data_IF_266539542866
#
_entry.id   IF_266539542866
#
_cell.length_a   1.000
_cell.length_b   1.000
_cell.length_c   1.000
_cell.angle_alpha   90.00
_cell.angle_beta   90.00
_cell.angle_gamma   90.00
#
_symmetry.space_group_name_H-M   'P 1'
#
loop_
_entity.id
_entity.type
_entity.pdbx_description
1 polymer ?
#
# COMPACT_ATOMS: atom_id res chain seq x y z
N UNK A 1 -20.94 -9.03 -12.13
CA UNK A 1 -19.94 -9.17 -11.91
C UNK A 1 -18.95 -9.76 -10.72
N UNK A 2 -18.39 -10.21 -10.05
CA UNK A 2 -17.87 -10.65 -8.73
C UNK A 2 -17.08 -9.57 -8.59
N UNK A 3 -17.46 -8.46 -7.59
CA UNK A 3 -16.28 -7.59 -7.28
C UNK A 3 -15.27 -8.33 -5.77
N UNK A 4 -14.05 -7.90 -6.71
CA UNK A 4 -12.97 -8.90 -5.35
C UNK A 4 -13.10 -8.45 -4.29
N UNK A 5 -12.59 -9.47 -3.20
CA UNK A 5 -12.21 -9.51 -1.90
C UNK A 5 -11.59 -8.59 -1.34
N UNK A 6 -11.39 -7.81 -0.66
CA UNK A 6 -9.95 -7.61 -0.09
C UNK A 6 -8.86 -8.08 0.64
N UNK A 7 -9.25 -9.90 0.44
CA UNK A 7 -8.07 -11.04 0.69
C UNK A 7 -7.20 -10.66 -0.96
N UNK A 8 -8.29 -10.76 -1.60
CA UNK A 8 -7.76 -11.12 -3.31
C UNK A 8 -6.90 -10.16 -3.57
N UNK A 9 -7.51 -9.43 -2.86
CA UNK A 9 -6.33 -7.79 -3.54
C UNK A 9 -4.96 -7.88 -2.60
N UNK A 10 -5.04 -8.48 -1.63
CA UNK A 10 -3.90 -8.42 -0.88
C UNK A 10 -2.94 -9.39 -1.55
N UNK A 11 -3.44 -11.21 -2.01
CA UNK A 11 -2.78 -11.80 -2.70
C UNK A 11 -2.12 -11.28 -3.99
N UNK A 12 -3.50 -10.33 -5.20
CA UNK A 12 -2.20 -9.89 -5.70
C UNK A 12 -1.53 -8.64 -5.83
N UNK A 13 -1.30 -8.19 -4.81
CA UNK A 13 0.13 -7.12 -4.38
C UNK A 13 1.15 -8.23 -4.49
N UNK A 14 1.16 -9.46 -3.82
CA UNK A 14 2.60 -10.35 -3.86
C UNK A 14 2.92 -11.25 -5.10
N UNK A 15 1.70 -11.13 -6.03
CA UNK A 15 1.78 -11.99 -7.28
C UNK A 15 2.15 -11.11 -8.69
N UNK A 16 0.60 -10.57 -8.71
CA UNK A 16 0.44 -9.70 -10.35
C UNK A 16 1.20 -8.21 -10.21
N UNK A 17 1.22 -7.93 -9.07
CA UNK A 17 1.50 -6.54 -8.51
C UNK A 17 2.60 -5.92 -7.35
N UNK A 18 3.54 -7.08 -7.64
CA UNK A 18 4.89 -7.07 -6.40
C UNK A 18 5.90 -5.93 -6.49
N UNK A 19 5.83 -5.54 -8.01
CA UNK A 19 6.81 -4.59 -8.59
C UNK A 19 6.26 -3.46 -9.43
N UNK A 20 4.70 -4.02 -9.58
CA UNK A 20 4.47 -2.52 -10.76
C UNK A 20 3.70 -1.60 -10.16
N UNK A 21 4.64 -0.93 -11.09
CA UNK A 21 4.49 0.76 -10.52
C UNK A 21 3.59 1.80 -11.21
N UNK A 22 3.41 1.03 -12.59
CA UNK A 22 2.48 1.34 -13.61
C UNK A 22 1.04 1.62 -13.08
N UNK A 23 0.16 2.31 -13.88
CA UNK A 23 -1.45 2.10 -13.72
C UNK A 23 -1.97 2.49 -12.35
N UNK A 24 -3.06 2.16 -12.18
CA UNK A 24 -3.98 3.09 -10.75
C UNK A 24 -4.27 2.09 -9.60
N UNK A 25 -4.31 2.39 -8.57
CA UNK A 25 -4.99 1.42 -7.29
C UNK A 25 -6.01 1.91 -6.45
N UNK A 26 -7.63 1.19 -6.60
CA UNK A 26 -8.46 1.42 -6.31
C UNK A 26 -8.48 2.05 -4.42
N UNK A 27 -9.50 2.37 -3.93
CA UNK A 27 -9.52 2.92 -2.42
C UNK A 27 -9.49 1.13 -2.15
N UNK A 28 -10.26 0.43 -2.62
CA UNK A 28 -10.78 -1.06 -1.90
C UNK A 28 -8.93 -1.85 -1.84
N UNK A 29 -8.46 -1.48 -3.17
CA UNK A 29 -6.90 -2.70 -3.06
C UNK A 29 -6.07 -1.77 -2.08
N UNK A 30 -6.25 -0.57 -1.49
CA UNK A 30 -5.25 0.01 -1.07
C UNK A 30 -5.33 -0.80 0.70
N UNK A 31 -6.94 -0.27 1.01
CA UNK A 31 -7.32 -0.86 1.90
C UNK A 31 -7.26 -2.54 2.09
N UNK A 32 -7.44 -3.13 1.39
CA UNK A 32 -7.18 -4.62 1.44
C UNK A 32 -6.01 -4.57 1.65
N UNK A 33 -5.32 -4.59 1.10
CA UNK A 33 -3.93 -4.36 1.40
C UNK A 33 -3.31 -4.23 2.96
N UNK A 34 -3.36 -3.12 3.28
CA UNK A 34 -3.15 -2.18 4.43
C UNK A 34 -3.97 -3.41 5.76
N UNK A 35 -5.04 -3.29 5.48
CA UNK A 35 -5.84 -4.47 6.42
C UNK A 35 -4.70 -5.29 7.02
N UNK A 36 -3.94 -6.29 6.02
CA UNK A 36 -3.78 -7.59 6.36
C UNK A 36 -2.15 -7.72 6.56
N UNK A 37 -1.69 -6.38 6.16
CA UNK A 37 -0.21 -6.14 6.14
C UNK A 37 -0.18 -5.55 7.76
N UNK A 38 -1.32 -4.90 8.10
CA UNK A 38 -1.25 -4.92 9.74
C UNK A 38 -1.12 -5.35 10.68
N UNK A 39 -2.20 -6.49 10.11
CA UNK A 39 -2.55 -7.91 11.13
C UNK A 39 -1.11 -8.52 11.09
N UNK A 40 -1.00 -8.87 10.21
CA UNK A 40 0.51 -9.84 10.24
C UNK A 40 1.51 -8.67 10.65
N UNK A 41 1.92 -7.70 10.72
CA UNK A 41 2.65 -6.90 11.41
C UNK A 41 2.56 -6.54 12.78
N UNK A 42 1.11 -6.67 13.27
CA UNK A 42 0.92 -7.21 15.00
C UNK A 42 1.06 -8.04 15.30
N UNK A 43 0.66 -9.33 14.68
CA UNK A 43 1.02 -10.92 14.98
C UNK A 43 2.76 -11.03 15.11
N UNK A 44 3.57 -10.19 14.24
CA UNK A 44 5.41 -10.12 14.28
C UNK A 44 5.75 -9.55 15.33
N UNK A 45 4.81 -8.27 15.63
CA UNK A 45 5.33 -7.06 16.64
C UNK A 45 5.09 -8.31 18.06
N UNK A 46 4.27 -9.01 18.00
CA UNK A 46 4.10 -9.45 19.56
C UNK A 46 4.85 -10.57 19.58
N UNK A 47 6.03 -11.41 18.70
CA UNK A 47 7.00 -11.59 18.96
C UNK A 47 8.25 -11.15 18.64
N UNK A 48 8.22 -9.51 18.77
CA UNK A 48 9.54 -9.29 18.68
C UNK A 48 10.36 -9.08 19.80
N UNK A 49 9.93 -9.15 20.44
CA UNK A 49 10.74 -9.39 21.99
C UNK A 49 11.86 -11.53 21.73
N UNK A 50 11.33 -12.15 21.00
CA UNK A 50 12.22 -13.30 20.66
C UNK A 50 13.35 -13.06 19.49
N UNK A 51 14.18 -13.52 19.51
CA UNK A 51 15.67 -13.29 18.13
C UNK A 51 15.00 -14.03 17.09
N UNK A 52 13.93 -14.98 16.85
CA UNK A 52 13.26 -15.31 15.95
C UNK A 52 11.99 -14.79 15.84
N UNK A 53 11.93 -14.06 15.93
CA UNK A 53 10.55 -12.75 15.93
C UNK A 53 11.20 -11.66 15.22
N UNK A 54 12.18 -11.16 15.65
CA UNK A 54 12.92 -10.29 15.11
C UNK A 54 13.41 -10.81 13.54
N UNK A 55 14.37 -11.48 13.59
CA UNK A 55 14.48 -12.05 11.99
C UNK A 55 13.28 -12.17 11.08
N UNK A 56 11.95 -12.95 12.12
CA UNK A 56 11.09 -12.94 10.54
C UNK A 56 10.28 -11.69 10.36
N UNK A 57 9.91 -10.55 11.69
CA UNK A 57 9.60 -9.11 11.59
C UNK A 57 11.11 -8.74 10.38
N UNK A 58 11.94 -8.75 10.68
CA UNK A 58 13.12 -7.98 8.99
C UNK A 58 12.63 -9.02 7.71
N UNK A 59 12.87 -9.74 7.69
CA UNK A 59 12.19 -10.75 6.47
C UNK A 59 11.39 -10.45 5.74
N UNK A 60 9.95 -10.39 6.72
CA UNK A 60 8.73 -9.97 6.04
C UNK A 60 8.70 -8.60 5.93
N UNK A 61 9.52 -7.55 6.39
CA UNK A 61 9.73 -6.06 6.43
C UNK A 61 10.08 -5.95 4.96
N UNK A 62 11.87 -6.89 4.86
CA UNK A 62 11.79 -6.62 3.48
C UNK A 62 11.66 -6.82 2.55
N UNK A 63 10.74 -8.07 2.30
CA UNK A 63 9.81 -9.23 1.30
C UNK A 63 8.43 -8.02 0.97
N UNK A 64 8.01 -7.53 2.04
CA UNK A 64 6.61 -6.46 1.57
C UNK A 64 7.46 -4.98 1.41
N UNK A 65 8.01 -4.37 0.84
CA UNK A 65 8.56 -3.44 0.64
C UNK A 65 8.46 -3.14 -0.65
N UNK A 66 8.78 -3.45 -1.56
CA UNK A 66 8.46 -3.65 -3.62
C UNK A 66 6.78 -3.81 -3.12
N UNK A 67 5.96 -4.41 -2.92
CA UNK A 67 4.85 -4.42 -3.31
C UNK A 67 3.60 -2.84 -2.32
N UNK A 68 4.25 -2.62 -1.23
CA UNK A 68 3.98 -1.69 -0.20
C UNK A 68 4.36 -0.16 -1.43
N UNK A 69 5.22 0.04 -1.62
CA UNK A 69 5.77 1.14 -2.67
C UNK A 69 5.26 0.77 -3.78
N UNK A 70 4.70 -0.01 -4.67
CA UNK A 70 4.58 -0.22 -5.82
C UNK A 70 3.13 0.38 -5.67
N UNK A 71 2.17 -0.25 -4.67
CA UNK A 71 0.68 0.40 -4.33
C UNK A 71 0.46 1.52 -4.30
N UNK A 72 1.78 2.22 -3.07
CA UNK A 72 1.49 3.47 -3.06
C UNK A 72 1.46 4.14 -4.19
N UNK A 73 2.79 4.03 -4.87
CA UNK A 73 2.78 5.00 -6.33
C UNK A 73 1.29 4.99 -7.10
N UNK A 74 0.85 3.61 -7.35
CA UNK A 74 -0.57 3.51 -8.10
C UNK A 74 -1.61 3.82 -7.82
N UNK A 75 -1.71 4.52 -5.93
CA UNK A 75 -2.80 5.04 -5.33
C UNK A 75 -2.45 6.44 -5.43
N UNK A 76 -0.98 7.23 -5.36
CA UNK A 76 -0.65 8.54 -5.98
C UNK A 76 -1.51 8.67 -7.34
N UNK A 77 -1.14 7.50 -8.48
CA UNK A 77 -1.76 7.84 -9.87
C UNK A 77 -3.13 8.11 -9.63
N UNK A 78 -3.68 7.34 -9.03
CA UNK A 78 -5.27 7.06 -9.07
C UNK A 78 -5.78 8.40 -8.54
N UNK A 79 -5.49 9.02 -7.83
CA UNK A 79 -5.51 10.60 -6.95
C UNK A 79 -4.82 11.57 -8.10
N UNK A 80 -4.18 11.55 -9.44
CA UNK A 80 -3.22 12.23 -10.05
C UNK A 80 -1.96 13.12 -9.68
N UNK A 81 -1.20 12.30 -8.86
CA UNK A 81 -0.37 12.44 -8.17
C UNK A 81 0.95 11.82 -9.02
N UNK A 82 2.03 12.09 -8.79
CA UNK A 82 3.58 11.53 -9.21
C UNK A 82 3.79 10.49 -8.38
N UNK A 83 4.20 9.55 -8.49
CA UNK A 83 4.80 8.35 -7.90
C UNK A 83 6.33 8.87 -7.10
N UNK A 84 7.25 9.86 -7.58
CA UNK A 84 7.72 10.47 -6.63
C UNK A 84 7.19 10.96 -5.24
N UNK A 85 5.62 11.64 -4.76
CA UNK A 85 5.32 11.32 -3.88
C UNK A 85 5.67 10.47 -2.56
N UNK A 86 5.83 9.59 -2.95
CA UNK A 86 5.87 8.09 -2.32
C UNK A 86 7.62 8.24 -1.00
N UNK A 87 8.03 9.33 -1.68
CA UNK A 87 9.19 9.83 -0.76
C UNK A 87 8.76 10.76 0.24
N UNK A 88 7.43 10.59 0.33
CA UNK A 88 7.34 11.07 1.70
C UNK A 88 7.13 10.07 3.21
N UNK A 89 7.51 8.63 2.42
CA UNK A 89 7.59 7.67 3.26
C UNK A 89 9.11 7.61 4.22
N UNK A 90 10.21 8.33 3.41
CA UNK A 90 11.67 8.98 4.13
C UNK A 90 11.12 9.74 5.88
N UNK A 91 10.27 10.45 5.87
CA UNK A 91 9.82 10.80 6.98
C UNK A 91 9.74 10.37 8.25
N UNK A 92 9.37 8.99 8.13
CA UNK A 92 9.32 7.58 9.06
C UNK A 92 10.41 7.71 9.61
N UNK A 93 11.77 8.13 9.02
CA UNK A 93 13.28 8.10 9.75
C UNK A 93 13.58 8.99 10.54
N UNK A 94 12.50 10.30 11.05
CA UNK A 94 11.94 10.78 12.22
C UNK A 94 11.58 10.13 12.97
N UNK A 95 12.18 9.40 14.15
CA UNK A 95 11.12 8.55 15.33
C UNK A 95 9.84 9.68 15.97
N UNK A 96 9.20 8.90 16.00
CA UNK A 96 7.36 9.31 16.68
C UNK A 96 6.84 10.14 16.00
N UNK A 97 7.53 11.36 15.63
CA UNK A 97 7.07 12.40 14.79
C UNK A 97 6.99 11.99 13.66
N UNK A 98 8.08 11.86 13.22
CA UNK A 98 7.59 10.98 11.33
C UNK A 98 6.66 9.82 10.99
N UNK A 99 6.56 8.82 12.07
CA UNK A 99 6.28 8.24 11.71
C UNK A 99 4.57 8.76 12.26
N UNK A 100 3.91 9.41 13.10
CA UNK A 100 2.62 9.98 13.02
C UNK A 100 2.21 10.76 11.45
N UNK A 101 3.41 11.50 11.13
CA UNK A 101 2.64 12.41 9.61
C UNK A 101 3.02 11.39 8.79
N UNK A 102 4.05 10.15 8.77
CA UNK A 102 3.71 9.29 7.50
C UNK A 102 2.53 8.38 7.74
N UNK A 103 1.73 7.97 8.79
CA UNK A 103 0.50 7.26 9.17
C UNK A 103 -0.72 7.95 8.34
N UNK A 104 -0.80 9.53 9.17
CA UNK A 104 -1.82 10.89 8.62
C UNK A 104 -1.58 11.16 6.99
N UNK A 105 -0.61 10.84 6.66
CA UNK A 105 -0.50 10.92 5.07
C UNK A 105 -0.55 10.20 4.41
N UNK A 106 -0.38 8.83 4.78
CA UNK A 106 -0.42 7.52 4.00
C UNK A 106 -2.42 7.22 4.26
N UNK A 107 -2.89 7.75 5.12
CA UNK A 107 -4.41 7.57 5.23
C UNK A 107 -5.48 8.25 4.64
N UNK A 108 -4.54 9.62 4.46
CA UNK A 108 -5.50 10.91 3.87
C UNK A 108 -5.33 10.25 1.95
N UNK A 109 -4.32 9.89 1.44
CA UNK A 109 -4.27 8.99 0.51
C UNK A 109 -4.74 8.06 0.14
N UNK A 110 -4.98 6.81 1.25
CA UNK A 110 -6.02 5.88 1.27
C UNK A 110 -7.71 6.14 1.14
N UNK A 111 -8.14 7.68 1.44
CA UNK A 111 -9.02 7.88 1.72
C UNK A 111 -9.74 9.25 0.89
N UNK A 112 -9.01 9.34 -0.09
CA UNK A 112 -9.24 10.54 -0.88
C UNK A 112 -9.60 9.84 -2.02
N UNK A 113 -10.75 10.60 -3.00
CA UNK A 113 -11.69 9.56 -3.88
C UNK A 113 -10.33 9.92 -5.19
N UNK A 114 -10.26 8.75 -5.91
CA UNK A 114 -9.67 8.74 -7.25
C UNK A 114 -9.98 9.74 -8.39
N UNK A 115 -9.50 10.17 -9.16
CA UNK A 115 -9.82 10.44 -10.19
C UNK A 115 -11.03 9.70 -11.10
N UNK A 116 -12.19 10.33 -11.61
CA UNK A 116 -12.93 9.80 -11.91
C UNK A 116 -13.13 9.29 -12.90
N UNK A 117 -12.98 10.48 -14.27
CA UNK A 117 -12.23 9.92 -15.32
C UNK A 117 -10.88 9.34 -15.61
N UNK A 118 -10.27 9.00 -16.68
CA UNK A 118 -9.17 8.70 -17.12
C UNK A 118 -7.77 9.35 -16.93
N UNK A 119 -6.95 9.16 -16.33
CA UNK A 119 -6.36 10.50 -15.83
C UNK A 119 -4.34 10.11 -17.31
N UNK A 120 -3.40 10.74 -17.21
CA UNK A 120 -2.39 10.65 -17.38
C UNK A 120 -1.57 9.12 -16.94
N UNK A 121 -2.36 8.81 -15.93
CA UNK A 121 -0.98 7.66 -15.74
C UNK A 121 -2.28 6.27 -16.52
N UNK A 122 -3.81 6.29 -16.88
CA UNK A 122 -4.22 5.27 -17.18
C UNK A 122 -6.17 5.72 -17.17
N UNK A 123 -6.55 4.77 -17.26
CA UNK A 123 -8.20 4.39 -16.80
C UNK A 123 -8.38 4.57 -15.27
N UNK A 124 -9.64 4.90 -15.36
CA UNK A 124 -10.36 4.58 -13.87
C UNK A 124 -10.13 3.40 -13.62
N UNK A 125 -9.86 2.50 -12.54
CA UNK A 125 -9.50 0.84 -11.91
C UNK A 125 -10.92 0.81 -12.07
N UNK A 126 -11.94 1.76 -11.62
CA UNK A 126 -13.40 1.01 -11.16
C UNK A 126 -14.17 1.00 -12.40
N UNK A 127 -13.92 1.46 -13.63
CA UNK A 127 -15.06 1.41 -14.02
C UNK A 127 -14.38 -0.08 -15.62
N UNK A 128 -12.72 0.31 -15.97
CA UNK A 128 -12.30 -0.69 -16.18
C UNK A 128 -11.94 -1.92 -15.93
N UNK A 129 -12.39 -2.28 -14.96
CA UNK A 129 -13.07 -3.73 -13.96
C UNK A 129 -14.28 -4.08 -14.09
N UNK A 130 -15.54 -3.12 -14.94
CA UNK A 130 -16.24 -3.15 -15.10
C UNK A 130 -16.68 -4.31 -16.50
#
# INVERSE_FOLDING_TARGET
MIEKSLFTYFIEAFTKNYANFKGRARRKECWGFTLFYALIFAILGAFAFTGIGVILFLVVFVVTLPPSISLTVRRLHDINLSGWFTLYMLIMLIPVIGEAIAIIISIVIGVVQGSAESNKFGENPVISNK
#
